data_IF_077445656784
#
_entry.id   IF_077445656784
#
_cell.length_a   1.000
_cell.length_b   1.000
_cell.length_c   1.000
_cell.angle_alpha   90.00
_cell.angle_beta   90.00
_cell.angle_gamma   90.00
#
_symmetry.space_group_name_H-M   'P 1'
#
loop_
_entity.id
_entity.type
_entity.pdbx_description
1 polymer ?
#
# COMPACT_ATOMS: atom_id res chain seq x y z
N UNK A 1 -25.67 9.20 -20.37
CA UNK A 1 -24.22 8.67 -19.51
C UNK A 1 -24.93 8.50 -18.11
N UNK A 2 -24.39 6.91 -17.81
CA UNK A 2 -25.62 6.47 -16.37
C UNK A 2 -25.22 7.47 -15.36
N UNK A 3 -26.29 7.74 -14.30
CA UNK A 3 -26.27 8.96 -13.21
C UNK A 3 -26.18 7.42 -12.27
N UNK A 4 -25.35 6.40 -12.39
CA UNK A 4 -25.34 5.40 -11.59
C UNK A 4 -24.29 4.87 -10.59
N UNK A 5 -23.03 5.77 -11.02
CA UNK A 5 -21.69 5.82 -11.07
C UNK A 5 -21.03 6.48 -9.92
N UNK A 6 -21.51 5.72 -8.48
CA UNK A 6 -21.19 6.47 -6.81
C UNK A 6 -19.98 7.08 -6.34
N UNK A 7 -18.65 6.54 -7.09
CA UNK A 7 -17.37 6.57 -6.70
C UNK A 7 -16.49 7.86 -7.48
N UNK A 8 -16.26 8.49 -7.30
CA UNK A 8 -15.20 9.40 -7.92
C UNK A 8 -14.13 8.84 -8.66
N UNK A 9 -12.80 9.24 -8.98
CA UNK A 9 -11.87 8.87 -9.45
C UNK A 9 -11.22 8.37 -8.53
N UNK A 10 -10.34 9.33 -7.52
CA UNK A 10 -9.66 8.88 -6.85
C UNK A 10 -10.06 7.78 -5.96
N UNK A 11 -11.45 7.80 -5.82
CA UNK A 11 -11.95 6.37 -5.21
C UNK A 11 -12.13 5.13 -5.54
N UNK A 12 -12.10 5.30 -6.80
CA UNK A 12 -12.25 3.99 -7.77
C UNK A 12 -10.20 3.18 -7.73
N UNK A 13 -9.75 4.14 -8.06
CA UNK A 13 -8.15 4.42 -7.76
C UNK A 13 -8.18 3.68 -5.95
N UNK A 14 -8.55 4.24 -5.35
CA UNK A 14 -8.07 3.49 -4.15
C UNK A 14 -8.90 2.07 -4.16
N UNK A 15 -9.85 1.70 -4.24
CA UNK A 15 -10.43 0.56 -4.23
C UNK A 15 -9.46 -0.62 -5.34
N UNK A 16 -8.86 -0.25 -6.40
CA UNK A 16 -8.32 -0.78 -7.15
C UNK A 16 -6.85 -1.19 -6.37
N UNK A 17 -6.61 -0.39 -5.48
CA UNK A 17 -5.21 -0.68 -4.44
C UNK A 17 -5.62 -1.42 -3.54
N UNK A 18 -6.48 -1.45 -2.87
CA UNK A 18 -7.24 -2.46 -2.14
C UNK A 18 -7.42 -3.74 -2.44
N UNK A 19 -8.18 -3.85 -3.73
CA UNK A 19 -8.19 -4.96 -4.27
C UNK A 19 -6.85 -6.24 -4.81
N UNK A 20 -5.72 -4.97 -5.58
CA UNK A 20 -4.15 -5.30 -5.71
C UNK A 20 -3.71 -6.49 -4.40
N UNK A 21 -4.03 -5.10 -3.09
CA UNK A 21 -3.22 -6.36 -1.66
C UNK A 21 -4.06 -7.28 -1.47
N UNK A 22 -5.33 -7.42 -1.68
CA UNK A 22 -6.07 -8.70 -0.87
C UNK A 22 -5.75 -9.65 -2.44
N UNK A 23 -5.58 -9.47 -3.18
CA UNK A 23 -5.14 -10.71 -4.31
C UNK A 23 -3.91 -10.72 -4.00
N UNK A 24 -2.84 -10.65 -3.83
CA UNK A 24 -1.59 -10.37 -3.51
C UNK A 24 -1.46 -11.25 -2.46
N UNK A 25 -2.18 -10.93 -1.23
CA UNK A 25 -2.11 -11.24 0.31
C UNK A 25 -2.81 -12.96 0.10
N UNK A 26 -3.71 -12.83 -0.51
CA UNK A 26 -4.48 -14.03 -0.73
C UNK A 26 -3.29 -15.40 -1.27
N UNK A 27 -2.88 -14.72 -2.67
CA UNK A 27 -1.94 -15.55 -3.34
C UNK A 27 -0.92 -16.16 -2.35
N UNK A 28 -0.45 -15.32 -1.51
CA UNK A 28 0.62 -15.36 -0.28
C UNK A 28 0.29 -16.45 0.71
N UNK A 29 -0.95 -16.73 0.84
CA UNK A 29 -1.98 -17.60 1.86
C UNK A 29 -2.04 -16.55 3.12
N UNK A 30 -2.33 -15.25 3.49
CA UNK A 30 -2.47 -14.33 4.29
C UNK A 30 -3.80 -13.87 4.52
N UNK A 31 -4.70 -14.34 5.68
CA UNK A 31 -5.48 -13.08 5.69
C UNK A 31 -5.44 -11.34 5.56
N UNK A 32 -5.96 -10.21 4.93
CA UNK A 32 -6.47 -9.55 4.53
C UNK A 32 -7.84 -8.69 4.49
N UNK A 33 -7.59 -7.68 5.49
CA UNK A 33 -8.75 -6.72 5.33
C UNK A 33 -9.08 -5.68 6.18
N UNK A 34 -10.01 -5.03 6.55
CA UNK A 34 -9.97 -3.40 7.47
C UNK A 34 -9.62 -4.13 9.12
N UNK A 35 -8.74 -2.82 9.58
CA UNK A 35 -8.20 -3.21 10.50
C UNK A 35 -9.34 -3.19 11.78
N UNK A 36 -9.68 -3.43 12.94
CA UNK A 36 -10.82 -3.30 13.65
C UNK A 36 -11.27 -2.06 14.30
N UNK A 37 -12.31 -1.32 14.49
CA UNK A 37 -12.76 -0.48 14.85
C UNK A 37 -12.18 0.88 14.04
N UNK A 38 -12.59 2.17 14.29
CA UNK A 38 -12.63 2.93 13.09
C UNK A 38 -11.75 3.45 12.67
N UNK A 39 -11.34 4.12 11.67
CA UNK A 39 -10.06 4.35 10.86
C UNK A 39 -9.13 5.59 10.95
N UNK A 40 -8.72 5.70 12.38
CA UNK A 40 -7.65 7.15 13.12
C UNK A 40 -6.60 6.86 12.47
N UNK A 41 -5.94 5.89 12.60
CA UNK A 41 -4.15 5.98 12.29
C UNK A 41 -3.77 5.90 11.41
N UNK A 42 -4.65 6.10 10.10
CA UNK A 42 -4.47 6.08 8.70
C UNK A 42 -4.36 4.71 8.01
N UNK A 43 -4.76 3.67 8.32
CA UNK A 43 -4.29 1.94 7.90
C UNK A 43 -5.78 1.52 7.38
N UNK A 44 -5.20 1.30 5.75
CA UNK A 44 -6.32 1.02 5.15
C UNK A 44 -7.02 -0.41 5.07
N UNK A 45 -5.81 -1.15 5.38
CA UNK A 45 -5.48 -2.68 6.01
C UNK A 45 -4.92 -3.16 6.55
N UNK A 46 -4.99 -4.15 6.77
CA UNK A 46 -4.16 -5.15 8.07
C UNK A 46 -4.11 -6.32 6.86
N UNK A 47 -2.59 -7.32 7.33
CA UNK A 47 -2.61 -8.01 6.24
C UNK A 47 -1.79 -9.27 7.85
N UNK A 48 -2.32 -10.45 8.10
CA UNK A 48 -1.64 -11.38 9.07
C UNK A 48 -1.56 -13.06 8.58
N UNK A 49 -0.52 -13.46 8.99
CA UNK A 49 0.09 -14.51 8.86
C UNK A 49 -0.47 -15.49 9.56
N UNK A 50 -0.48 -16.65 9.88
CA UNK A 50 -0.30 -17.92 11.17
C UNK A 50 0.86 -18.02 11.42
N UNK A 51 1.33 -19.10 12.37
CA UNK A 51 2.40 -20.10 12.64
C UNK A 51 3.02 -19.30 14.20
N UNK A 52 3.91 -19.53 14.17
CA UNK A 52 4.77 -18.42 15.14
C UNK A 52 4.86 -17.19 15.12
N UNK A 53 4.89 -16.77 15.77
CA UNK A 53 4.49 -15.16 16.69
C UNK A 53 3.05 -14.09 15.84
N UNK A 54 2.65 -15.09 15.01
CA UNK A 54 1.38 -14.90 14.27
C UNK A 54 1.61 -13.09 13.57
N UNK A 55 2.16 -13.29 12.94
CA UNK A 55 3.36 -11.45 12.36
C UNK A 55 1.85 -11.36 11.98
N UNK A 56 1.68 -9.89 11.50
CA UNK A 56 1.11 -8.86 10.97
C UNK A 56 1.60 -7.73 10.15
N UNK A 57 1.23 -6.97 9.50
CA UNK A 57 1.45 -5.94 9.09
C UNK A 57 0.22 -4.67 8.62
N UNK A 58 0.47 -3.44 9.38
CA UNK A 58 -0.70 -2.53 8.84
C UNK A 58 -0.20 -2.20 7.53
N UNK A 59 -0.82 -1.14 6.53
CA UNK A 59 -0.66 -0.71 5.44
C UNK A 59 -1.77 0.52 5.07
N UNK A 60 -0.60 1.74 4.91
CA UNK A 60 -1.71 2.57 4.09
C UNK A 60 -2.09 2.19 2.76
N UNK A 61 -2.72 2.52 2.03
CA UNK A 61 -2.85 1.87 0.59
C UNK A 61 -3.14 3.53 -0.35
N UNK A 62 -2.22 3.38 -1.16
CA UNK A 62 -2.47 5.01 -2.07
C UNK A 62 -2.31 4.33 -3.73
N UNK A 63 -2.83 4.94 -4.53
CA UNK A 63 -2.43 4.50 -6.19
C UNK A 63 -2.43 5.77 -6.52
N UNK A 64 -1.61 5.74 -8.01
CA UNK A 64 -1.55 6.96 -8.65
C UNK A 64 -1.01 6.90 -9.79
N UNK A 65 -1.75 7.72 -11.12
CA UNK A 65 -1.70 7.27 -12.26
C UNK A 65 -0.15 8.56 -12.80
N UNK A 66 0.83 9.07 -11.48
CA UNK A 66 1.75 10.27 -11.63
C UNK A 66 3.15 9.46 -10.69
N UNK A 67 3.33 8.58 -10.80
CA UNK A 67 4.42 8.14 -9.78
C UNK A 67 5.65 8.30 -11.04
N UNK A 68 6.74 9.58 -10.23
CA UNK A 68 7.45 10.01 -10.67
C UNK A 68 8.74 9.50 -9.93
N UNK A 69 10.09 8.61 -10.75
CA UNK A 69 11.12 8.59 -9.95
C UNK A 69 12.27 8.91 -10.52
N UNK A 70 13.46 9.15 -10.13
CA UNK A 70 14.88 9.96 -10.09
C UNK A 70 15.72 8.79 -9.76
N UNK A 71 16.45 8.50 -10.56
CA UNK A 71 17.89 7.43 -9.87
C UNK A 71 16.78 6.16 -9.29
N UNK A 72 17.36 5.57 -8.10
CA UNK A 72 16.96 4.24 -7.82
C UNK A 72 15.23 4.40 -7.29
N UNK A 73 14.68 5.58 -6.96
CA UNK A 73 13.68 5.59 -6.12
C UNK A 73 12.66 6.65 -6.79
N UNK A 74 11.05 6.30 -6.35
CA UNK A 74 10.16 7.13 -6.68
C UNK A 74 10.29 8.25 -5.63
N UNK A 75 9.36 9.19 -5.86
CA UNK A 75 9.00 10.73 -4.83
C UNK A 75 7.73 10.45 -4.48
N UNK A 76 7.24 10.10 -3.63
CA UNK A 76 5.62 10.51 -3.17
C UNK A 76 4.89 11.61 -2.03
N UNK A 77 4.11 12.37 -2.59
CA UNK A 77 3.91 13.08 -1.73
C UNK A 77 2.70 12.23 -0.64
N UNK A 78 2.98 12.83 0.42
CA UNK A 78 2.20 11.93 1.44
C UNK A 78 1.68 13.23 2.59
N UNK A 79 0.48 13.12 2.91
CA UNK A 79 0.08 14.03 3.65
C UNK A 79 -0.01 13.93 5.00
N UNK A 80 0.11 15.48 5.61
CA UNK A 80 1.57 14.90 6.84
C UNK A 80 0.88 14.08 8.04
N UNK A 81 -0.54 14.40 7.80
CA UNK A 81 -1.25 13.01 8.88
C UNK A 81 -0.38 12.04 9.13
N UNK A 82 -0.93 11.44 7.64
CA UNK A 82 -0.78 10.01 7.26
C UNK A 82 1.51 9.95 7.64
N UNK A 83 1.38 10.62 7.14
CA UNK A 83 3.39 10.75 7.04
C UNK A 83 3.36 10.41 8.96
N UNK A 84 3.12 11.54 9.35
CA UNK A 84 3.05 11.51 11.13
C UNK A 84 2.37 9.94 11.46
N UNK A 85 1.48 9.50 11.01
CA UNK A 85 0.85 8.33 11.53
C UNK A 85 1.71 7.21 11.35
N UNK A 86 2.42 7.15 10.10
CA UNK A 86 2.94 5.53 9.60
C UNK A 86 4.56 5.78 10.02
N UNK A 87 5.18 7.19 10.91
CA UNK A 87 6.71 6.98 11.01
C UNK A 87 6.40 6.05 12.90
N UNK A 88 5.49 6.02 13.39
CA UNK A 88 4.93 6.11 14.97
C UNK A 88 5.88 4.70 15.05
N UNK A 89 6.62 4.21 15.91
CA UNK A 89 7.01 3.29 16.08
C UNK A 89 5.78 2.36 16.72
N UNK A 90 5.48 1.09 16.41
CA UNK A 90 4.34 0.26 17.00
C UNK A 90 4.71 -1.29 16.35
N UNK A 91 3.93 -2.05 18.07
CA UNK A 91 4.14 -3.60 17.37
C UNK A 91 3.86 -4.47 16.33
N UNK A 92 2.89 -3.76 15.60
CA UNK A 92 2.28 -3.79 14.33
C UNK A 92 3.01 -3.12 13.63
N UNK A 93 4.38 -3.40 12.47
CA UNK A 93 4.86 -2.45 11.52
C UNK A 93 4.08 -1.88 10.88
N UNK A 94 4.21 -1.01 10.53
CA UNK A 94 3.32 -0.17 9.41
C UNK A 94 4.23 0.34 8.04
N UNK A 95 3.21 -0.13 7.12
CA UNK A 95 4.18 0.64 5.80
C UNK A 95 3.12 1.36 4.70
N UNK A 96 3.49 2.14 3.49
CA UNK A 96 3.36 2.81 2.70
C UNK A 96 3.39 1.66 1.25
N UNK A 97 2.28 1.15 0.57
CA UNK A 97 2.19 1.14 -0.07
C UNK A 97 1.51 1.86 -1.46
N UNK A 98 2.08 1.93 -2.42
CA UNK A 98 1.82 2.89 -3.43
C UNK A 98 1.90 2.05 -4.78
N UNK A 99 0.20 1.51 -5.46
CA UNK A 99 -0.21 1.49 -6.45
C UNK A 99 0.15 2.18 -8.11
N UNK A 100 1.12 2.15 -8.83
CA UNK A 100 1.12 2.86 -9.72
C UNK A 100 0.41 2.64 -11.08
N UNK A 101 -0.54 3.03 -11.54
CA UNK A 101 -1.59 3.13 -12.58
C UNK A 101 -1.33 3.32 -13.89
N UNK A 102 -1.80 2.61 -14.86
CA UNK A 102 -1.52 3.94 -16.09
C UNK A 102 -2.34 5.00 -16.25
N UNK A 103 -1.83 5.70 -17.27
CA UNK A 103 -2.25 6.87 -17.17
C UNK A 103 -4.25 7.23 -18.25
N UNK A 104 -4.76 6.23 -18.46
CA UNK A 104 -5.56 5.71 -19.05
C UNK A 104 -6.42 5.49 -18.18
N UNK A 105 -7.52 5.20 -17.89
CA UNK A 105 -8.41 4.71 -17.00
C UNK A 105 -8.58 3.16 -17.46
N UNK A 106 -8.77 3.06 -18.83
CA UNK A 106 -9.26 2.24 -19.59
C UNK A 106 -8.22 1.09 -19.00
N UNK A 107 -6.80 1.32 -18.63
CA UNK A 107 -6.01 0.28 -18.90
C UNK A 107 -5.95 -0.21 -17.50
N UNK A 108 -6.50 0.33 -15.96
CA UNK A 108 -6.58 0.03 -15.20
C UNK A 108 -6.17 -1.42 -14.49
N UNK A 109 -7.71 -2.15 -15.30
CA UNK A 109 -8.57 -3.20 -15.12
C UNK A 109 -9.30 -3.51 -16.31
N UNK A 110 -8.35 -4.77 -16.83
CA UNK A 110 -9.32 -5.67 -17.76
C UNK A 110 -9.50 -6.61 -17.88
N UNK A 111 -10.08 -7.55 -18.45
CA UNK A 111 -10.86 -8.39 -18.30
C UNK A 111 -11.04 -9.07 -19.40
N UNK A 112 -10.69 -10.53 -19.63
CA UNK A 112 -10.80 -11.65 -20.66
C UNK A 112 -11.08 -12.95 -20.42
N UNK A 113 -11.33 -13.74 -21.30
CA UNK A 113 -11.76 -15.06 -21.19
C UNK A 113 -10.48 -16.36 -20.27
N UNK A 114 -9.13 -15.20 -20.51
CA UNK A 114 -8.15 -15.95 -20.14
C UNK A 114 -7.60 -15.37 -18.76
N UNK A 115 -7.94 -13.59 -18.50
CA UNK A 115 -7.52 -13.58 -17.32
C UNK A 115 -8.01 -12.33 -16.82
N UNK A 116 -7.73 -11.93 -15.68
CA UNK A 116 -8.07 -10.48 -15.21
C UNK A 116 -7.12 -10.15 -14.81
N UNK A 117 -6.79 -8.40 -15.54
CA UNK A 117 -5.38 -8.04 -15.14
C UNK A 117 -5.59 -6.28 -14.23
N UNK A 118 -4.89 -6.38 -13.17
CA UNK A 118 -4.84 -5.16 -13.16
C UNK A 118 -3.58 -4.63 -13.21
N UNK A 119 -3.71 -3.49 -13.97
CA UNK A 119 -2.31 -3.32 -15.21
C UNK A 119 -1.17 -2.30 -13.71
N UNK A 120 -0.28 -3.08 -14.40
CA UNK A 120 1.34 -2.16 -13.55
C UNK A 120 1.33 -2.77 -11.54
N UNK A 121 2.38 -2.19 -11.24
CA UNK A 121 2.72 -2.79 -10.20
C UNK A 121 2.39 -1.72 -8.78
N UNK A 122 2.20 -2.29 -7.95
CA UNK A 122 2.21 -1.97 -6.27
C UNK A 122 4.20 -1.53 -5.78
N UNK A 123 4.66 -0.48 -5.15
CA UNK A 123 5.45 -0.12 -4.32
C UNK A 123 5.58 -0.29 -2.96
N UNK A 124 6.41 -0.68 -2.35
CA UNK A 124 6.01 -0.31 -0.36
C UNK A 124 7.35 0.15 -0.24
N UNK A 125 7.29 0.94 1.01
CA UNK A 125 8.38 1.31 1.68
C UNK A 125 7.93 1.51 3.96
N UNK A 126 8.67 1.53 4.07
CA UNK A 126 8.30 1.84 5.86
C UNK A 126 8.84 2.91 5.91
N UNK A 127 8.43 4.07 6.51
CA UNK A 127 9.21 5.16 7.32
C UNK A 127 9.33 5.24 8.82
N UNK A 128 9.00 3.91 9.46
CA UNK A 128 9.23 4.16 10.64
C UNK A 128 10.29 4.67 11.14
N UNK A 129 10.31 5.55 12.13
CA UNK A 129 11.47 6.27 12.67
C UNK A 129 11.79 7.65 12.07
N UNK A 130 11.48 7.62 11.03
CA UNK A 130 11.68 8.87 9.76
C UNK A 130 11.49 10.27 10.75
N UNK A 131 12.24 11.40 10.89
CA UNK A 131 12.45 12.43 11.17
C UNK A 131 10.75 13.00 11.22
N UNK A 132 10.98 14.12 12.22
CA UNK A 132 9.53 14.96 12.16
C UNK A 132 9.66 15.95 11.29
N UNK A 133 8.43 16.12 10.43
CA UNK A 133 8.76 17.54 9.67
C UNK A 133 7.67 18.68 9.83
N UNK A 134 8.38 20.10 9.11
CA UNK A 134 7.66 21.18 9.81
C UNK A 134 6.65 21.63 8.81
N UNK A 135 6.93 20.85 7.81
CA UNK A 135 5.83 20.71 6.59
C UNK A 135 4.08 21.08 7.49
N UNK A 136 3.32 21.53 7.04
CA UNK A 136 2.28 21.43 7.05
C UNK A 136 1.07 20.76 6.44
N UNK A 137 1.40 20.53 5.39
CA UNK A 137 0.47 19.74 4.19
C UNK A 137 0.79 18.27 3.99
N UNK A 138 1.98 18.54 2.97
CA UNK A 138 2.84 17.45 2.48
C UNK A 138 4.00 16.81 3.38
N UNK A 139 4.85 15.41 2.86
CA UNK A 139 6.04 15.37 3.22
C UNK A 139 6.21 14.44 1.94
N UNK A 140 7.28 14.45 1.01
CA UNK A 140 8.50 13.61 0.42
C UNK A 140 8.36 12.10 0.83
N UNK A 141 8.00 11.09 0.72
CA UNK A 141 8.44 10.00 0.94
C UNK A 141 9.76 9.49 -0.62
N UNK A 142 10.11 9.27 0.04
CA UNK A 142 11.35 8.24 -0.64
C UNK A 142 11.04 6.68 -1.07
N UNK A 143 10.07 6.27 -2.16
CA UNK A 143 10.03 4.94 -2.41
C UNK A 143 11.04 3.75 -3.22
N UNK A 144 11.99 2.86 -2.68
CA UNK A 144 13.05 2.33 -3.34
C UNK A 144 12.41 1.73 -4.75
N UNK A 145 12.68 1.92 -6.15
CA UNK A 145 12.03 1.30 -7.15
C UNK A 145 12.26 -0.58 -6.77
N UNK A 146 13.26 -1.11 -5.97
CA UNK A 146 13.51 -2.20 -5.73
C UNK A 146 12.62 -3.04 -4.96
N UNK A 147 11.55 -2.04 -4.07
CA UNK A 147 10.60 -2.61 -3.43
C UNK A 147 8.84 -2.99 -3.80
N UNK A 148 9.23 -3.78 -4.66
CA UNK A 148 7.95 -4.13 -5.71
C UNK A 148 7.08 -4.78 -4.66
N UNK A 149 5.87 -3.99 -4.36
CA UNK A 149 4.69 -5.39 -3.86
C UNK A 149 3.95 -6.34 -4.35
N UNK A 150 4.94 -7.78 -4.12
CA UNK A 150 4.41 -8.72 -4.88
C UNK A 150 4.16 -10.17 -3.72
N UNK A 151 4.24 -10.84 -4.04
CA UNK A 151 3.33 -12.43 -3.33
C UNK A 151 5.14 -12.75 -2.70
N UNK A 152 6.02 -12.47 -2.94
CA UNK A 152 7.69 -13.00 -2.21
C UNK A 152 7.89 -11.91 -1.78
N UNK A 153 7.82 -10.27 -1.69
CA UNK A 153 8.42 -9.44 -0.89
C UNK A 153 7.21 -9.50 0.02
N UNK A 154 5.95 -9.59 0.01
CA UNK A 154 4.90 -9.94 1.31
C UNK A 154 5.25 -10.81 1.84
N UNK A 155 5.81 -12.51 1.86
CA UNK A 155 6.07 -13.30 2.51
C UNK A 155 7.63 -12.91 3.27
N UNK A 156 8.34 -11.89 2.70
CA UNK A 156 9.71 -11.39 3.00
C UNK A 156 9.37 -10.75 4.32
N UNK A 157 8.66 -9.65 3.84
CA UNK A 157 7.85 -8.69 4.89
C UNK A 157 7.03 -9.17 6.06
N UNK A 158 6.49 -10.52 6.05
CA UNK A 158 5.90 -10.98 7.21
C UNK A 158 7.19 -11.84 8.25
N UNK A 159 8.10 -11.87 7.44
CA UNK A 159 9.59 -12.77 8.18
C UNK A 159 9.98 -11.37 8.86
N UNK A 160 10.16 -10.21 8.43
CA UNK A 160 10.92 -9.28 9.12
C UNK A 160 9.86 -8.65 10.30
N UNK A 161 8.84 -8.62 10.12
CA UNK A 161 7.17 -8.66 10.83
C UNK A 161 7.63 -9.56 12.21
N UNK A 162 7.99 -10.85 11.66
CA UNK A 162 8.36 -11.68 13.11
C UNK A 162 9.54 -11.29 13.51
N UNK A 163 10.22 -10.50 13.35
CA UNK A 163 11.77 -10.34 13.94
C UNK A 163 11.81 -9.12 14.57
N UNK A 164 10.76 -8.25 14.01
CA UNK A 164 10.70 -6.69 14.22
C UNK A 164 11.74 -6.10 13.28
N UNK A 165 12.10 -6.78 12.32
CA UNK A 165 12.93 -5.77 11.77
C UNK A 165 12.54 -5.16 10.30
N UNK A 166 10.87 -5.07 10.59
CA UNK A 166 10.47 -3.77 9.44
C UNK A 166 11.11 -2.52 9.71
N UNK A 167 12.01 -1.81 8.91
CA UNK A 167 12.53 -0.21 9.02
C UNK A 167 13.15 -0.50 7.07
#
# INVERSE_FOLDING_TARGET
MTDDVLLAEDDVESALSVAYVQAIAAMAGYTCGEPPGPDRDSIDIQIASGGHMRPKIDAQLKATTRLKGTGDTFSFPLKVKNYHDLRVTTQTPRILIVLDLPKEREEWLRVSVSELVIRRVAYWCSIAGFPDSSNKNTVSVAIPKSNVFDVKSLRDLMERSRTGSIT
#
